data_IF_984802865595
#
_entry.id   IF_984802865595
#
_cell.length_a   1.000
_cell.length_b   1.000
_cell.length_c   1.000
_cell.angle_alpha   90.00
_cell.angle_beta   90.00
_cell.angle_gamma   90.00
#
_symmetry.space_group_name_H-M   'P 1'
#
loop_
_entity.id
_entity.type
_entity.pdbx_description
1 polymer ?
#
# COMPACT_ATOMS: atom_id res chain seq x y z
N UNK A 1 -15.44 4.71 10.14
CA UNK A 1 -13.58 4.78 9.95
C UNK A 1 -13.14 5.02 8.56
N UNK A 2 -12.67 5.90 8.00
CA UNK A 2 -11.71 5.86 6.37
C UNK A 2 -10.78 5.55 6.20
N UNK A 3 -10.69 4.24 5.85
CA UNK A 3 -9.89 3.43 5.49
C UNK A 3 -8.94 4.22 3.69
N UNK A 4 -7.61 4.31 3.26
CA UNK A 4 -7.57 4.56 1.99
C UNK A 4 -8.21 3.36 1.06
N UNK A 5 -8.07 2.25 1.05
CA UNK A 5 -8.37 1.79 0.81
C UNK A 5 -9.33 0.33 1.16
N UNK A 6 -10.47 0.17 0.62
CA UNK A 6 -11.43 -0.98 0.57
C UNK A 6 -11.04 -2.49 0.97
N UNK A 7 -11.19 -3.13 1.95
CA UNK A 7 -10.61 -4.54 1.89
C UNK A 7 -11.52 -5.03 0.31
N UNK A 8 -11.37 -6.11 0.06
CA UNK A 8 -11.62 -7.10 -1.24
C UNK A 8 -11.32 -6.10 -2.65
N UNK A 9 -10.74 -4.82 -2.62
CA UNK A 9 -10.52 -4.10 -3.76
C UNK A 9 -9.66 -4.73 -4.15
N UNK A 10 -9.39 -4.74 -5.41
CA UNK A 10 -8.22 -5.28 -6.26
C UNK A 10 -7.34 -3.84 -7.47
N UNK A 11 -6.31 -3.46 -6.41
CA UNK A 11 -5.27 -2.47 -7.30
C UNK A 11 -4.54 -2.94 -8.11
N UNK A 12 -4.18 -2.42 -9.28
CA UNK A 12 -3.03 -2.66 -10.28
C UNK A 12 -1.80 -1.77 -9.76
N UNK A 13 -0.79 -2.57 -9.59
CA UNK A 13 -0.09 -1.62 -9.17
C UNK A 13 1.04 -0.78 -10.63
N UNK A 14 1.94 -0.16 -10.71
CA UNK A 14 1.92 0.33 -11.85
C UNK A 14 3.65 -0.56 -12.61
N UNK A 15 3.89 -1.81 -12.14
CA UNK A 15 4.16 -2.91 -12.81
C UNK A 15 3.51 -3.77 -13.54
N UNK A 16 1.99 -3.06 -13.23
CA UNK A 16 0.84 -4.17 -13.79
C UNK A 16 0.34 -5.40 -13.56
N UNK A 17 0.92 -5.51 -12.44
CA UNK A 17 0.56 -6.97 -11.30
C UNK A 17 -0.78 -6.46 -10.48
N UNK A 18 -1.66 -7.34 -10.09
CA UNK A 18 -2.43 -7.20 -9.25
C UNK A 18 -1.99 -7.31 -7.97
N UNK A 19 -2.74 -6.81 -7.48
CA UNK A 19 -2.86 -6.45 -5.72
C UNK A 19 -4.17 -6.34 -4.89
N UNK A 20 -4.61 -7.70 -4.60
CA UNK A 20 -5.68 -7.85 -3.91
C UNK A 20 -6.03 -7.27 -2.31
N UNK A 21 -6.38 -6.60 -1.63
CA UNK A 21 -6.51 -6.06 -0.19
C UNK A 21 -7.35 -6.69 0.51
N UNK A 22 -6.30 -7.63 1.81
CA UNK A 22 -7.39 -8.76 2.34
C UNK A 22 -7.71 -8.25 3.64
N UNK A 23 -6.71 -7.33 4.56
CA UNK A 23 -6.89 -7.11 5.72
C UNK A 23 -6.37 -5.66 5.97
N UNK A 24 -6.66 -4.87 6.93
CA UNK A 24 -6.03 -3.88 7.37
C UNK A 24 -5.11 -4.20 8.80
N UNK A 25 -4.02 -4.14 8.69
CA UNK A 25 -3.01 -4.11 9.91
C UNK A 25 -2.81 -2.86 10.80
N UNK A 26 -2.95 -2.03 10.23
CA UNK A 26 -2.82 -0.81 11.08
C UNK A 26 -2.70 0.53 10.56
N UNK A 27 -2.61 1.83 11.18
CA UNK A 27 -2.20 3.11 10.39
C UNK A 27 -1.97 3.68 11.27
N UNK A 28 -0.94 4.73 10.95
CA UNK A 28 0.05 5.82 11.64
C UNK A 28 0.35 7.11 11.30
N UNK A 29 0.77 8.25 11.50
CA UNK A 29 0.78 9.55 10.74
C UNK A 29 1.61 9.74 9.48
N UNK A 30 2.05 8.25 8.55
CA UNK A 30 2.40 8.46 7.25
C UNK A 30 1.67 7.64 6.65
N UNK A 31 0.95 7.12 6.83
CA UNK A 31 0.06 5.90 6.21
C UNK A 31 -0.81 4.79 6.65
N UNK A 32 -1.12 3.83 6.33
CA UNK A 32 -1.74 2.47 6.08
C UNK A 32 -0.64 1.45 5.79
N UNK A 33 -1.08 0.19 6.73
CA UNK A 33 -0.28 -1.08 6.19
C UNK A 33 -1.66 -1.78 6.23
N UNK A 34 -1.76 -2.72 5.06
CA UNK A 34 -2.72 -3.95 5.18
C UNK A 34 -1.95 -5.59 4.59
N UNK A 35 -2.18 -6.04 4.95
CA UNK A 35 -2.23 -7.52 4.63
C UNK A 35 -2.80 -7.74 2.81
N UNK A 36 -1.94 -7.89 2.01
CA UNK A 36 -2.07 -7.91 0.22
C UNK A 36 -1.77 -9.40 -0.09
N UNK A 37 -2.76 -9.63 -1.30
CA UNK A 37 -2.09 -10.84 -2.21
C UNK A 37 -1.40 -9.94 -3.47
N UNK A 38 -0.08 -10.03 -3.66
CA UNK A 38 0.09 -9.21 -4.98
C UNK A 38 0.62 -10.86 -5.74
N UNK A 39 -0.64 -10.75 -6.84
CA UNK A 39 -0.14 -11.88 -7.95
C UNK A 39 0.17 -13.24 -7.62
N UNK A 40 -0.45 -13.56 -5.82
CA UNK A 40 -0.24 -15.05 -5.53
C UNK A 40 0.60 -14.49 -4.29
N UNK A 41 1.45 -13.62 -4.22
CA UNK A 41 2.57 -13.43 -3.16
C UNK A 41 1.69 -13.06 -1.84
N UNK A 42 1.33 -13.15 -0.52
CA UNK A 42 1.18 -12.52 0.40
C UNK A 42 2.30 -11.53 0.83
N UNK A 43 1.67 -10.11 0.79
CA UNK A 43 2.67 -9.04 1.02
C UNK A 43 2.14 -8.37 2.19
N UNK A 44 2.76 -6.93 2.96
CA UNK A 44 2.42 -6.23 3.44
C UNK A 44 2.62 -5.05 2.66
N UNK A 45 1.28 -4.48 1.73
CA UNK A 45 1.00 -3.59 1.72
C UNK A 45 1.02 -1.82 2.33
N UNK A 46 2.19 -1.18 2.37
CA UNK A 46 2.40 -0.05 2.83
C UNK A 46 1.43 1.00 1.87
N UNK A 47 0.98 1.96 2.41
CA UNK A 47 -0.01 2.40 1.47
C UNK A 47 -0.05 4.18 1.72
N UNK A 48 0.66 5.00 1.67
CA UNK A 48 0.86 6.51 2.03
C UNK A 48 -0.25 7.62 1.78
N UNK A 49 -0.18 8.33 2.61
CA UNK A 49 -1.06 9.56 2.52
C UNK A 49 -0.54 10.44 1.40
N UNK A 50 -1.52 11.12 0.82
CA UNK A 50 -1.06 11.91 -0.61
C UNK A 50 -0.08 13.20 0.20
N UNK A 51 -0.09 13.45 1.42
CA UNK A 51 0.99 14.39 2.09
C UNK A 51 2.45 14.06 2.37
N UNK A 52 2.53 12.71 2.34
CA UNK A 52 3.15 11.85 2.72
C UNK A 52 4.37 10.51 1.72
N UNK A 53 3.36 11.22 0.26
CA UNK A 53 3.76 10.74 -1.01
C UNK A 53 4.74 11.21 -1.83
N UNK A 54 5.52 12.32 -1.30
CA UNK A 54 6.51 13.40 -1.78
C UNK A 54 7.54 12.19 -2.52
N UNK A 55 7.84 13.18 -3.92
CA UNK A 55 9.09 12.53 -4.75
C UNK A 55 10.49 12.08 -4.00
N UNK A 56 10.95 13.00 -3.28
CA UNK A 56 11.92 12.79 -2.16
C UNK A 56 11.80 11.91 -1.20
N UNK A 57 10.69 11.30 -0.55
CA UNK A 57 10.12 10.14 0.07
C UNK A 57 10.03 8.84 -0.47
N UNK A 58 9.73 8.97 -1.96
CA UNK A 58 9.77 7.88 -2.86
C UNK A 58 11.66 7.53 -3.28
N UNK A 59 12.27 8.64 -3.34
CA UNK A 59 13.93 8.06 -3.91
C UNK A 59 14.32 7.66 -1.98
N UNK A 60 13.61 8.22 -1.25
CA UNK A 60 14.50 7.31 -0.45
C UNK A 60 14.54 5.81 0.12
N UNK A 61 12.97 5.68 -0.02
CA UNK A 61 12.71 4.13 -0.35
C UNK A 61 13.17 2.88 -1.20
N UNK A 62 13.80 3.70 -2.56
CA UNK A 62 14.47 3.66 -4.02
C UNK A 62 16.00 2.69 -3.57
N UNK A 63 16.48 3.41 -2.40
CA UNK A 63 17.73 3.23 -2.31
C UNK A 63 17.73 2.55 -0.65
N UNK A 64 17.32 1.87 -0.70
CA UNK A 64 16.89 0.48 0.64
C UNK A 64 16.80 -0.61 -0.31
#
# INVERSE_FOLDING_TARGET
MNQLLKLKECIQTDAGMNCDIEQFLGGGGQGEVYKANLSGNPVALKWYYPQQASQEQKNILDML
#
